data_IF_493241012016
#
_entry.id   IF_493241012016
#
_cell.length_a   1.000
_cell.length_b   1.000
_cell.length_c   1.000
_cell.angle_alpha   90.00
_cell.angle_beta   90.00
_cell.angle_gamma   90.00
#
_symmetry.space_group_name_H-M   'P 1'
#
loop_
_entity.id
_entity.type
_entity.pdbx_description
1 polymer ?
#
# COMPACT_ATOMS: atom_id res chain seq x y z
N UNK A 1 -22.60 -7.32 -4.21
CA UNK A 1 -22.41 -8.43 -5.58
C UNK A 1 -21.43 -7.43 -6.81
N UNK A 2 -21.99 -7.09 -7.23
CA UNK A 2 -21.71 -6.45 -8.69
C UNK A 2 -20.29 -5.75 -8.46
N UNK A 3 -20.01 -4.64 -7.46
CA UNK A 3 -18.71 -3.91 -7.28
C UNK A 3 -16.96 -4.74 -7.12
N UNK A 4 -17.80 -6.05 -6.46
CA UNK A 4 -16.86 -6.53 -6.32
C UNK A 4 -16.26 -8.08 -7.32
N UNK A 5 -17.25 -8.34 -7.80
CA UNK A 5 -17.52 -9.16 -9.24
C UNK A 5 -16.34 -8.43 -10.26
N UNK A 6 -17.06 -6.98 -10.58
CA UNK A 6 -15.90 -5.88 -11.44
C UNK A 6 -14.61 -5.82 -10.80
N UNK A 7 -13.85 -5.68 -9.69
CA UNK A 7 -12.98 -5.97 -9.40
C UNK A 7 -12.12 -6.91 -9.57
N UNK A 8 -12.58 -8.32 -9.52
CA UNK A 8 -12.23 -9.41 -9.69
C UNK A 8 -11.85 -9.75 -11.31
N UNK A 9 -12.67 -9.23 -12.11
CA UNK A 9 -12.53 -9.35 -13.76
C UNK A 9 -11.62 -8.53 -14.01
N UNK A 10 -11.26 -7.47 -13.42
CA UNK A 10 -10.09 -6.79 -13.50
C UNK A 10 -8.92 -7.24 -13.39
N UNK A 11 -8.44 -8.05 -12.07
CA UNK A 11 -7.82 -8.19 -11.35
C UNK A 11 -7.63 -9.71 -12.39
N UNK A 12 -8.16 -10.18 -12.30
CA UNK A 12 -8.00 -12.06 -13.72
C UNK A 12 -7.07 -11.18 -14.81
N UNK A 13 -7.70 -10.28 -15.26
CA UNK A 13 -6.86 -9.66 -16.68
C UNK A 13 -5.84 -8.44 -16.30
N UNK A 14 -5.37 -8.95 -15.36
CA UNK A 14 -3.76 -8.26 -14.65
C UNK A 14 -2.56 -9.10 -15.42
N UNK A 15 -1.23 -8.09 -15.81
CA UNK A 15 -0.63 -8.98 -15.79
C UNK A 15 0.40 -8.76 -14.80
N UNK A 16 -0.31 -9.04 -13.93
CA UNK A 16 1.26 -8.83 -12.63
C UNK A 16 1.33 -10.18 -12.04
N UNK A 17 2.60 -10.44 -12.07
CA UNK A 17 3.22 -11.69 -11.54
C UNK A 17 3.12 -11.70 -10.26
N UNK A 18 2.42 -12.17 -9.37
CA UNK A 18 2.04 -12.47 -7.97
C UNK A 18 2.76 -13.42 -7.51
N UNK A 19 2.64 -14.65 -7.60
CA UNK A 19 4.23 -15.29 -7.22
C UNK A 19 5.38 -14.67 -8.03
N UNK A 20 5.79 -14.69 -8.25
CA UNK A 20 7.04 -13.47 -8.14
C UNK A 20 6.92 -12.43 -7.19
N UNK A 21 5.93 -11.89 -7.08
CA UNK A 21 6.22 -10.88 -5.92
C UNK A 21 5.85 -11.57 -4.53
N UNK A 22 5.00 -12.63 -4.17
CA UNK A 22 4.89 -13.51 -2.92
C UNK A 22 6.07 -13.88 -2.69
N UNK A 23 7.44 -14.40 -3.73
CA UNK A 23 8.29 -15.31 -3.76
C UNK A 23 9.63 -14.67 -2.68
N UNK A 24 10.30 -15.69 -1.64
CA UNK A 24 10.67 -14.91 -0.84
C UNK A 24 12.20 -14.53 -1.17
N UNK A 25 12.70 -13.05 -0.85
CA UNK A 25 14.68 -13.23 -1.43
C UNK A 25 15.13 -13.00 -0.17
N UNK A 26 16.42 -13.14 -0.65
CA UNK A 26 17.57 -12.75 0.12
C UNK A 26 17.94 -10.98 0.06
N UNK A 27 18.08 -10.38 0.31
CA UNK A 27 19.04 -8.77 0.13
C UNK A 27 20.49 -8.74 1.22
N UNK A 28 20.89 -8.66 0.27
CA UNK A 28 22.26 -7.42 1.05
C UNK A 28 22.13 -6.52 1.68
N UNK A 29 22.31 -5.76 2.97
CA UNK A 29 22.15 -4.80 3.23
C UNK A 29 22.58 -3.29 3.02
N UNK A 30 23.59 -3.38 1.96
CA UNK A 30 24.83 -2.71 1.08
C UNK A 30 24.23 -2.44 -0.58
N UNK A 31 23.44 -3.21 -1.18
CA UNK A 31 23.31 -3.95 -2.15
C UNK A 31 21.63 -3.70 -2.44
N UNK A 32 21.00 -3.14 -1.50
CA UNK A 32 19.31 -2.42 -1.39
C UNK A 32 19.32 -1.05 -1.40
N UNK A 33 18.61 -0.67 -1.51
CA UNK A 33 18.00 0.91 -1.64
C UNK A 33 16.60 0.21 -0.30
N UNK A 34 17.13 0.03 1.15
CA UNK A 34 16.39 0.00 2.38
C UNK A 34 15.88 0.67 3.20
N UNK A 35 14.52 0.82 3.95
CA UNK A 35 13.79 1.69 4.68
C UNK A 35 13.17 0.86 6.02
N UNK A 36 13.32 1.86 6.86
CA UNK A 36 12.63 1.15 8.42
C UNK A 36 12.20 2.70 9.29
N UNK A 37 12.82 3.30 9.30
CA UNK A 37 12.26 4.36 10.15
C UNK A 37 12.45 5.87 9.36
N UNK A 38 12.01 6.80 10.06
CA UNK A 38 11.99 8.17 9.50
C UNK A 38 13.18 8.95 9.24
N UNK A 39 13.75 8.55 9.70
CA UNK A 39 15.28 8.95 9.75
C UNK A 39 16.04 8.31 8.44
N UNK A 40 15.84 7.13 7.70
CA UNK A 40 16.43 6.72 6.88
C UNK A 40 16.31 7.05 5.63
N UNK A 41 17.39 7.35 4.74
CA UNK A 41 17.71 7.98 3.49
C UNK A 41 16.25 7.20 2.47
N UNK A 42 15.79 6.36 2.14
CA UNK A 42 14.44 6.04 1.69
C UNK A 42 13.04 6.22 2.63
N UNK A 43 13.09 6.61 3.79
CA UNK A 43 11.70 6.66 4.51
C UNK A 43 10.27 6.99 3.44
N UNK A 44 11.06 7.83 2.68
CA UNK A 44 9.59 8.62 1.65
C UNK A 44 8.96 7.40 0.46
N UNK A 45 9.87 6.66 0.67
CA UNK A 45 9.41 5.13 0.01
C UNK A 45 8.40 4.13 0.62
N UNK A 46 8.52 4.57 2.15
CA UNK A 46 7.28 3.86 3.14
C UNK A 46 5.70 4.14 2.74
N UNK A 47 4.61 3.50 2.47
CA UNK A 47 3.62 3.54 2.41
C UNK A 47 3.00 4.51 3.79
N UNK A 48 3.78 4.52 5.03
CA UNK A 48 3.61 5.29 6.01
C UNK A 48 3.79 6.53 6.29
N UNK A 49 5.03 7.28 4.64
CA UNK A 49 4.90 8.40 4.74
C UNK A 49 4.53 9.53 4.78
N UNK A 50 3.78 10.48 5.37
CA UNK A 50 3.20 11.62 4.97
C UNK A 50 3.93 12.54 3.94
N UNK A 51 3.38 13.95 4.21
CA UNK A 51 3.67 15.11 3.90
C UNK A 51 3.78 14.92 2.00
N UNK A 52 3.11 13.46 1.19
CA UNK A 52 2.84 13.35 -0.03
C UNK A 52 1.65 12.67 0.06
N UNK A 53 0.60 14.05 -0.53
CA UNK A 53 -0.79 13.46 -0.31
C UNK A 53 -1.04 12.68 -1.64
N UNK A 54 -1.99 11.95 -1.59
CA UNK A 54 -2.89 10.72 -2.28
C UNK A 54 -4.46 11.07 -2.72
N UNK A 55 -4.60 11.73 -3.89
CA UNK A 55 -5.50 12.53 -4.18
C UNK A 55 -6.18 12.05 -5.31
N UNK A 56 -7.85 11.19 -4.75
CA UNK A 56 -8.34 10.24 -5.89
C UNK A 56 -10.16 11.41 -5.93
N UNK A 57 -10.51 11.77 -7.14
CA UNK A 57 -11.77 11.81 -7.09
C UNK A 57 -12.09 13.41 -6.05
N UNK A 58 -12.29 13.28 -4.97
CA UNK A 58 -13.14 14.37 -4.14
C UNK A 58 -11.93 14.42 -2.56
N UNK A 59 -11.52 13.22 -2.87
CA UNK A 59 -11.01 12.28 -1.53
C UNK A 59 -9.13 12.81 -1.30
N UNK A 60 -8.63 13.50 -0.13
CA UNK A 60 -7.54 13.72 0.09
C UNK A 60 -6.79 12.53 1.27
N UNK A 61 -6.12 11.89 0.92
CA UNK A 61 -5.02 11.13 1.91
C UNK A 61 -3.57 11.57 2.27
N UNK A 62 -3.70 11.88 3.44
CA UNK A 62 -2.21 12.05 3.96
C UNK A 62 -1.58 11.57 3.70
N UNK A 63 -1.05 9.88 3.80
CA UNK A 63 -0.73 8.58 3.41
C UNK A 63 -0.70 7.77 2.19
N UNK A 64 -0.04 6.92 1.68
CA UNK A 64 -0.78 5.72 1.02
C UNK A 64 -1.16 4.60 2.07
N UNK A 65 -0.85 4.42 3.18
CA UNK A 65 -1.67 3.85 4.32
C UNK A 65 -2.91 3.98 4.75
N UNK A 66 -3.02 5.26 4.50
CA UNK A 66 -4.68 5.68 4.22
C UNK A 66 -5.46 5.52 3.94
N UNK A 67 -5.17 5.70 2.15
CA UNK A 67 -5.97 4.94 1.21
C UNK A 67 -6.26 3.38 1.19
N UNK A 68 -5.06 2.84 1.53
CA UNK A 68 -5.26 1.17 1.72
C UNK A 68 -5.84 1.16 2.80
N UNK A 69 -5.77 1.43 3.86
CA UNK A 69 -6.34 1.01 4.88
C UNK A 69 -7.74 1.02 4.34
N UNK A 70 -8.40 2.11 4.02
CA UNK A 70 -9.81 2.41 3.38
C UNK A 70 -10.10 1.16 2.89
N UNK A 71 -9.79 0.41 1.73
CA UNK A 71 -9.68 0.44 0.49
C UNK A 71 -10.35 -1.99 1.08
N UNK A 72 -9.86 -1.62 2.48
CA UNK A 72 -10.28 -3.18 3.23
C UNK A 72 -12.00 -2.92 3.31
N UNK A 73 -12.20 -1.58 3.22
CA UNK A 73 -14.00 -1.87 3.85
C UNK A 73 -14.71 -1.27 2.58
N UNK A 74 -16.19 -1.89 2.77
CA UNK A 74 -17.44 -1.56 1.77
C UNK A 74 -17.90 -0.25 2.93
N UNK A 75 -18.35 0.93 1.57
CA UNK A 75 -18.50 2.15 2.22
C UNK A 75 -19.50 2.19 3.21
N UNK A 76 -20.22 1.21 3.48
CA UNK A 76 -21.22 0.74 4.88
C UNK A 76 -20.93 0.52 6.41
N UNK A 77 -19.26 0.06 6.22
CA UNK A 77 -19.26 -0.36 6.94
C UNK A 77 -19.03 0.54 8.21
N UNK A 78 -19.86 -0.02 9.56
CA UNK A 78 -19.38 0.69 10.72
C UNK A 78 -18.89 -0.15 11.39
N UNK A 79 -17.89 0.66 12.60
CA UNK A 79 -17.94 0.15 13.96
C UNK A 79 -17.07 0.91 15.09
N UNK A 80 -17.66 1.19 15.90
CA UNK A 80 -17.10 1.75 17.09
C UNK A 80 -16.21 1.35 18.02
N UNK A 81 -15.00 2.02 18.35
CA UNK A 81 -14.26 1.14 19.41
C UNK A 81 -14.64 1.21 21.18
N UNK A 82 -14.75 0.18 21.83
CA UNK A 82 -15.05 0.34 23.31
C UNK A 82 -14.18 1.75 24.14
N UNK A 83 -13.26 1.66 23.67
CA UNK A 83 -11.99 2.82 24.06
C UNK A 83 -13.26 4.09 23.79
N UNK A 84 -13.36 4.24 22.07
CA UNK A 84 -14.24 5.51 22.03
C UNK A 84 -15.54 5.85 21.67
N UNK A 85 -16.60 5.18 22.77
CA UNK A 85 -18.10 5.19 22.15
C UNK A 85 -18.97 6.33 21.12
N UNK A 86 -17.60 7.88 21.14
CA UNK A 86 -18.38 8.53 20.91
C UNK A 86 -17.17 8.70 19.26
N UNK A 87 -16.76 7.76 18.80
CA UNK A 87 -16.01 7.80 18.06
C UNK A 87 -16.93 7.58 16.56
N UNK A 88 -16.85 8.61 15.28
CA UNK A 88 -17.15 8.08 13.64
C UNK A 88 -17.58 6.90 13.35
N UNK A 89 -18.74 6.06 13.46
CA UNK A 89 -18.81 4.86 13.44
C UNK A 89 -18.53 4.27 12.08
N UNK A 90 -18.98 4.94 11.00
CA UNK A 90 -18.22 4.65 9.39
C UNK A 90 -16.34 4.35 9.44
N UNK A 91 -16.11 3.19 9.17
CA UNK A 91 -14.79 2.99 9.28
C UNK A 91 -14.02 3.76 7.99
N UNK A 92 -14.53 3.86 7.30
CA UNK A 92 -14.32 4.67 5.82
C UNK A 92 -13.92 6.49 6.36
N UNK A 93 -15.09 7.02 6.54
CA UNK A 93 -15.25 7.83 6.88
C UNK A 93 -13.75 8.27 8.42
N UNK A 94 -14.03 7.07 9.34
CA UNK A 94 -13.17 7.63 10.08
C UNK A 94 -11.78 7.68 9.47
N UNK A 95 -11.17 6.74 9.39
CA UNK A 95 -10.00 6.23 8.34
C UNK A 95 -9.67 7.83 7.38
N UNK A 96 -10.64 8.32 6.57
CA UNK A 96 -10.19 9.46 6.01
C UNK A 96 -9.89 10.97 6.63
N UNK A 97 -11.25 10.27 7.53
CA UNK A 97 -10.60 12.23 8.72
C UNK A 97 -9.28 11.98 9.64
N UNK A 98 -8.41 11.20 9.43
CA UNK A 98 -7.55 11.02 9.99
C UNK A 98 -5.84 11.64 9.62
N UNK A 99 -5.73 11.99 10.15
CA UNK A 99 -3.88 13.61 9.88
C UNK A 99 -3.35 12.28 9.73
N UNK A 100 -2.82 11.64 9.95
CA UNK A 100 -1.76 10.27 10.10
C UNK A 100 -1.98 9.25 9.58
N UNK A 101 -1.31 8.31 8.95
CA UNK A 101 -1.15 7.29 8.53
C UNK A 101 -1.47 6.18 9.59
N UNK A 102 -0.52 5.98 11.19
CA UNK A 102 -0.61 5.96 12.70
C UNK A 102 -2.54 5.74 12.66
N UNK A 103 -2.55 6.77 12.96
CA UNK A 103 -4.21 6.78 13.00
C UNK A 103 -5.19 6.05 12.16
N UNK A 104 -4.94 6.00 10.67
CA UNK A 104 -5.29 5.08 10.08
C UNK A 104 -5.55 3.64 9.91
N UNK A 105 -4.13 3.32 10.28
CA UNK A 105 -4.09 2.01 11.09
C UNK A 105 -4.87 1.70 12.34
N UNK A 106 -4.60 2.38 13.27
CA UNK A 106 -5.41 2.30 14.57
C UNK A 106 -6.92 2.02 14.38
N UNK A 107 -7.77 2.59 13.27
CA UNK A 107 -8.86 2.71 12.99
C UNK A 107 -9.52 1.65 12.55
N UNK A 108 -8.28 0.76 11.55
CA UNK A 108 -8.32 -0.25 10.92
C UNK A 108 -8.08 -1.73 11.66
N UNK A 109 -7.54 -1.38 12.74
CA UNK A 109 -6.88 -2.36 14.02
C UNK A 109 -8.84 -2.78 14.65
N UNK A 110 -9.37 -1.99 14.69
CA UNK A 110 -10.37 -2.42 15.60
C UNK A 110 -12.14 -2.72 14.50
N UNK A 111 -11.87 -2.49 13.58
CA UNK A 111 -12.78 -3.21 12.35
C UNK A 111 -12.14 -4.69 11.81
N UNK A 112 -10.91 -4.86 11.91
CA UNK A 112 -10.21 -6.17 11.66
C UNK A 112 -11.10 -6.86 13.14
N UNK A 113 -10.51 -7.00 14.34
CA UNK A 113 -11.02 -7.19 15.37
C UNK A 113 -12.30 -7.52 15.70
N UNK A 114 -13.31 -6.74 14.72
CA UNK A 114 -14.09 -7.41 14.63
C UNK A 114 -14.81 -8.19 13.19
N UNK A 115 -13.87 -8.82 12.50
CA UNK A 115 -14.16 -9.29 11.40
C UNK A 115 -15.16 -8.69 10.18
N UNK A 116 -14.33 -7.27 9.70
CA UNK A 116 -15.64 -6.43 9.37
C UNK A 116 -14.80 -6.14 7.75
N UNK A 117 -13.19 -6.58 7.93
CA UNK A 117 -12.50 -6.25 6.66
C UNK A 117 -13.49 -7.26 4.98
N UNK A 118 -13.28 -7.13 4.14
CA UNK A 118 -14.20 -7.39 2.92
C UNK A 118 -12.93 -9.52 2.87
N UNK A 119 -14.16 -9.49 2.56
CA UNK A 119 -14.10 -11.33 2.66
C UNK A 119 -12.62 -11.99 1.38
N UNK A 120 -12.78 -11.17 0.68
CA UNK A 120 -11.87 -11.51 -0.36
C UNK A 120 -10.35 -11.21 0.06
N UNK A 121 -9.45 -10.19 1.09
CA UNK A 121 -8.78 -9.25 1.10
C UNK A 121 -7.60 -9.99 1.16
N UNK A 122 -7.76 -11.51 1.74
CA UNK A 122 -6.68 -12.58 2.00
C UNK A 122 -7.25 -13.57 0.89
N UNK A 123 -7.75 -13.58 0.14
CA UNK A 123 -8.47 -14.67 -1.08
C UNK A 123 -6.93 -14.86 -1.75
N UNK A 124 -5.72 -16.21 -2.01
CA UNK A 124 -4.97 -15.89 -2.99
C UNK A 124 -5.21 -16.25 -4.52
N UNK A 125 -6.57 -16.06 -4.61
CA UNK A 125 -7.11 -16.43 -6.16
C UNK A 125 -7.64 -14.74 -6.34
N UNK A 126 -7.30 -13.66 -5.90
CA UNK A 126 -7.73 -12.20 -6.42
C UNK A 126 -6.60 -11.67 -5.80
N UNK A 127 -5.86 -12.07 -4.56
CA UNK A 127 -4.78 -10.92 -4.16
C UNK A 127 -5.09 -9.78 -4.34
N UNK A 128 -6.62 -8.75 -3.59
CA UNK A 128 -6.33 -8.10 -3.76
C UNK A 128 -5.70 -6.99 -2.69
N UNK A 129 -5.42 -7.49 -1.85
CA UNK A 129 -4.06 -6.59 -0.86
C UNK A 129 -3.18 -6.06 -1.98
N UNK A 130 -2.83 -7.12 -2.78
CA UNK A 130 -1.54 -6.36 -3.63
C UNK A 130 -1.90 -5.41 -4.42
N UNK A 131 -3.09 -5.96 -5.26
CA UNK A 131 -3.87 -4.71 -6.41
C UNK A 131 -3.59 -4.02 -5.53
N UNK A 132 -4.20 -3.57 -4.32
CA UNK A 132 -4.58 -2.50 -4.05
C UNK A 132 -3.58 -1.86 -3.21
N UNK A 133 -2.57 -2.36 -2.97
CA UNK A 133 -1.31 -1.58 -3.16
C UNK A 133 -0.71 -1.11 -3.88
N UNK A 134 -0.47 -1.70 -5.15
CA UNK A 134 -0.24 -1.42 -6.59
C UNK A 134 -0.89 -0.04 -6.67
N UNK A 135 -2.26 0.29 -6.82
CA UNK A 135 -2.94 1.53 -6.99
C UNK A 135 -2.82 2.10 -6.58
N UNK A 136 -2.49 2.26 -4.66
CA UNK A 136 -2.02 3.49 -4.36
C UNK A 136 -0.81 4.19 -4.43
N UNK A 137 0.29 3.30 -4.69
CA UNK A 137 1.57 3.57 -4.91
C UNK A 137 1.15 4.34 -6.43
N UNK A 138 0.76 3.67 -7.33
CA UNK A 138 0.60 4.41 -8.65
C UNK A 138 -0.42 6.05 -8.32
N UNK A 139 -1.14 6.13 -7.86
CA UNK A 139 -1.70 7.46 -7.45
C UNK A 139 -0.67 8.11 -6.58
N UNK A 140 0.13 7.35 -5.53
CA UNK A 140 1.13 8.39 -5.06
C UNK A 140 2.37 9.22 -6.02
N UNK A 141 2.63 8.45 -7.07
CA UNK A 141 3.51 8.86 -7.98
C UNK A 141 3.03 9.96 -8.87
N UNK A 142 1.35 9.93 -9.39
CA UNK A 142 0.96 10.94 -10.22
C UNK A 142 0.81 12.25 -9.04
N UNK A 143 0.81 11.62 -8.03
CA UNK A 143 0.16 13.22 -7.26
C UNK A 143 1.20 13.74 -6.97
N UNK A 144 2.42 12.98 -6.42
CA UNK A 144 4.12 13.27 -5.72
C UNK A 144 4.94 13.55 -7.05
N UNK A 145 5.41 13.23 -8.18
CA UNK A 145 5.99 13.32 -9.02
C UNK A 145 7.71 13.81 -8.81
N UNK A 146 7.58 15.63 -8.06
CA UNK A 146 8.72 15.62 -7.61
C UNK A 146 9.47 15.61 -6.43
N UNK A 147 8.54 15.22 -5.94
CA UNK A 147 8.95 14.07 -4.13
C UNK A 147 9.08 13.04 -4.22
N UNK A 148 8.08 12.01 -4.33
CA UNK A 148 8.21 10.60 -4.31
C UNK A 148 8.27 9.94 -5.66
N UNK A 149 8.69 10.64 -6.71
CA UNK A 149 9.35 10.38 -8.12
C UNK A 149 10.13 10.12 -7.84
N UNK A 150 11.05 11.38 -7.20
CA UNK A 150 12.24 11.81 -7.16
C UNK A 150 12.87 10.56 -6.31
N UNK A 151 12.43 10.08 -5.31
CA UNK A 151 12.90 9.67 -4.36
C UNK A 151 13.14 7.78 -4.84
N UNK A 152 12.15 7.96 -5.51
CA UNK A 152 12.04 6.49 -6.47
C UNK A 152 13.11 6.18 -7.50
N UNK A 153 13.10 7.58 -8.12
CA UNK A 153 14.52 6.84 -8.97
C UNK A 153 15.84 7.29 -8.50
N UNK A 154 15.85 7.53 -7.47
CA UNK A 154 17.55 8.14 -6.71
C UNK A 154 17.65 6.76 -6.21
N UNK A 155 16.76 5.25 -6.40
CA UNK A 155 17.31 4.44 -5.91
C UNK A 155 17.90 3.09 -6.79
N UNK A 156 18.08 3.79 -8.04
CA UNK A 156 18.44 3.43 -9.63
C UNK A 156 17.95 1.74 -9.64
N UNK A 157 19.49 1.25 -10.08
CA UNK A 157 18.86 -0.20 -10.36
C UNK A 157 18.96 -0.87 -9.16
N UNK A 158 19.06 -0.39 -7.78
CA UNK A 158 18.88 -1.41 -6.74
C UNK A 158 17.33 -1.59 -6.37
N UNK A 159 17.83 -3.06 -5.73
CA UNK A 159 16.17 -3.30 -5.44
C UNK A 159 15.35 -2.73 -4.32
N UNK A 160 14.51 -2.00 -3.83
CA UNK A 160 13.67 -1.47 -2.63
C UNK A 160 13.67 -2.31 -1.70
N UNK A 161 13.71 -2.45 -0.97
CA UNK A 161 13.39 -3.20 0.69
C UNK A 161 12.96 -2.41 1.66
N UNK A 162 11.46 -2.54 2.30
CA UNK A 162 11.14 -2.54 3.74
C UNK A 162 11.70 -3.33 4.37
N UNK A 163 12.50 -2.92 5.54
CA UNK A 163 13.29 -3.65 6.66
C UNK A 163 12.03 -3.36 7.27
N UNK A 164 11.24 -4.74 8.34
CA UNK A 164 10.92 -5.06 9.07
C UNK A 164 11.16 -5.93 10.39
N UNK A 165 10.48 -6.02 11.62
CA UNK A 165 11.10 -6.99 12.60
C UNK A 165 10.16 -7.98 13.09
N UNK A 166 9.36 -8.19 12.15
CA UNK A 166 8.13 -9.11 12.28
C UNK A 166 7.44 -9.40 11.16
N UNK A 167 7.23 -8.28 10.48
CA UNK A 167 6.83 -8.84 8.86
C UNK A 167 7.55 -9.13 7.73
N UNK A 168 7.28 -10.47 7.35
CA UNK A 168 8.28 -11.10 6.12
C UNK A 168 7.69 -11.18 4.74
N UNK A 169 6.18 -10.69 5.13
CA UNK A 169 5.34 -10.69 3.46
C UNK A 169 5.67 -9.10 2.84
N UNK A 170 5.16 -7.83 3.69
CA UNK A 170 5.39 -6.86 3.04
C UNK A 170 6.84 -5.84 2.50
N UNK A 171 7.79 -6.51 3.85
CA UNK A 171 8.99 -6.26 3.85
C UNK A 171 9.88 -7.48 4.45
N UNK A 172 11.20 -7.53 4.77
CA UNK A 172 12.34 -8.28 5.25
C UNK A 172 12.42 -8.24 6.51
N UNK A 173 12.76 -9.04 7.48
CA UNK A 173 13.41 -9.23 8.64
C UNK A 173 15.12 -9.43 8.03
N UNK A 174 15.52 -8.24 9.52
CA UNK A 174 16.98 -8.64 9.50
C UNK A 174 17.71 -10.27 9.96
N UNK A 175 18.80 -10.62 9.11
CA UNK A 175 19.24 -11.63 9.68
C UNK A 175 20.53 -11.72 8.80
N UNK A 176 21.69 -11.33 10.41
CA UNK A 176 23.49 -11.55 9.95
C UNK A 176 23.68 -10.50 8.99
N UNK A 177 23.42 -9.71 8.81
CA UNK A 177 23.64 -8.70 7.11
C UNK A 177 23.04 -8.50 6.19
N UNK A 178 22.04 -9.81 6.54
CA UNK A 178 21.58 -9.62 4.99
C UNK A 178 19.57 -9.19 5.39
N UNK A 179 18.67 -9.19 4.53
CA UNK A 179 17.02 -8.56 4.78
C UNK A 179 16.67 -10.00 4.34
N UNK A 180 15.81 -11.03 4.44
CA UNK A 180 14.96 -12.21 4.10
C UNK A 180 13.23 -11.36 4.11
N UNK A 181 12.49 -11.88 3.15
CA UNK A 181 11.21 -11.82 3.12
C UNK A 181 10.62 -11.46 1.61
N UNK A 182 9.62 -12.17 1.65
CA UNK A 182 8.75 -11.71 -0.01
C UNK A 182 8.94 -10.19 -0.26
N UNK A 183 8.85 -9.09 1.15
CA UNK A 183 9.30 -7.87 0.07
C UNK A 183 8.13 -7.42 -0.79
N UNK A 184 6.88 -7.64 -0.23
CA UNK A 184 6.01 -7.22 -1.65
C UNK A 184 5.90 -5.64 -1.68
N UNK A 185 6.17 -5.13 -0.69
CA UNK A 185 6.23 -3.33 -1.06
C UNK A 185 7.24 -3.19 -1.65
N UNK A 186 7.99 -3.60 -1.03
CA UNK A 186 9.61 -3.26 -2.31
C UNK A 186 9.73 -3.43 -3.58
N UNK A 187 8.94 -4.96 -4.12
CA UNK A 187 9.21 -5.47 -5.46
C UNK A 187 7.87 -4.61 -6.20
N UNK A 188 6.89 -3.84 -5.69
CA UNK A 188 5.68 -2.90 -6.46
C UNK A 188 5.97 -1.53 -6.37
N UNK A 189 7.26 -1.38 -5.78
CA UNK A 189 7.90 -0.19 -5.55
C UNK A 189 8.75 -0.19 -6.85
N UNK A 190 9.87 -1.46 -7.05
CA UNK A 190 10.34 -1.30 -7.75
C UNK A 190 9.81 -1.62 -9.45
N UNK A 191 8.67 -2.24 -9.16
CA UNK A 191 7.88 -2.33 -11.06
C UNK A 191 7.18 -1.27 -10.68
N UNK A 192 7.20 -0.28 -10.06
CA UNK A 192 6.29 0.96 -10.49
C UNK A 192 7.50 2.22 -10.76
N UNK A 193 8.92 1.85 -10.45
CA UNK A 193 10.27 2.63 -10.45
C UNK A 193 10.50 2.22 -12.15
N UNK A 194 10.29 0.47 -13.02
CA UNK A 194 11.43 0.55 -14.09
C UNK A 194 9.81 0.29 -14.60
N UNK A 195 8.88 -0.49 -14.77
CA UNK A 195 7.65 -0.32 -15.60
C UNK A 195 6.89 0.42 -15.85
N UNK A 196 6.50 1.41 -14.56
CA UNK A 196 5.38 1.83 -14.64
C UNK A 196 5.22 2.89 -14.57
N UNK A 197 6.72 3.80 -14.35
CA UNK A 197 6.82 5.42 -13.88
C UNK A 197 6.41 6.32 -15.36
N UNK A 198 6.80 5.80 -16.13
CA UNK A 198 6.37 6.77 -17.55
C UNK A 198 5.14 6.58 -17.66
N UNK A 199 4.04 5.71 -17.56
CA UNK A 199 3.01 4.73 -17.92
C UNK A 199 2.10 5.93 -16.65
N UNK A 200 2.32 5.84 -15.40
CA UNK A 200 1.85 6.59 -14.49
C UNK A 200 1.62 8.41 -14.60
N UNK A 201 2.73 7.85 -15.19
CA UNK A 201 3.15 10.00 -15.36
C UNK A 201 2.65 10.91 -16.58
N UNK A 202 2.04 9.80 -17.18
CA UNK A 202 0.91 9.95 -18.66
C UNK A 202 -0.58 9.39 -18.26
N UNK A 203 -0.79 9.11 -16.81
CA UNK A 203 -2.33 8.68 -16.59
C UNK A 203 -2.90 7.49 -17.16
N UNK A 204 -1.74 6.64 -17.48
CA UNK A 204 -2.18 5.56 -17.91
C UNK A 204 -1.84 4.47 -16.55
N UNK A 205 -2.93 4.47 -15.73
CA UNK A 205 -2.69 3.24 -14.59
C UNK A 205 -3.31 2.05 -14.95
N UNK A 206 -2.73 0.51 -14.06
CA UNK A 206 -2.84 -0.42 -13.90
C UNK A 206 -4.43 -0.80 -13.77
N UNK A 207 -5.21 0.30 -13.15
CA UNK A 207 -6.46 -0.24 -12.66
C UNK A 207 -7.18 1.68 -12.51
N UNK A 208 -8.75 1.59 -13.05
CA UNK A 208 -9.43 2.73 -12.98
C UNK A 208 -9.14 3.73 -11.83
N UNK A 209 -9.37 4.64 -11.59
CA UNK A 209 -9.55 5.57 -10.20
C UNK A 209 -10.53 4.71 -10.10
N UNK A 210 -11.16 4.90 -8.24
CA UNK A 210 -11.89 4.75 -7.68
C UNK A 210 -11.86 2.64 -7.38
N UNK A 211 -10.74 2.21 -8.42
CA UNK A 211 -10.78 0.74 -8.73
C UNK A 211 -11.46 -0.24 -7.08
N UNK A 212 -10.70 0.22 -6.12
CA UNK A 212 -11.02 -0.06 -4.85
C UNK A 212 -11.68 0.25 -3.04
N UNK A 213 -12.92 1.66 -4.16
CA UNK A 213 -13.39 2.06 -3.31
C UNK A 213 -14.94 2.42 -3.80
#
# INVERSE_FOLDING_TARGET
>A
MGRMEDQHAVIENSSLDIEKLKAEEIYGLRECAWFFKKTDSFWELSNMAGAMPVIFESQRCNSTEQLYQASKYSPDVECVPDSKPKAEPNVRKRIFGQTAARGAKMTQKCAVKAGLVREDWEDDRFEVRIHSMLWVLELKLWCNPRTFGTVLKSTENLPIVEKSRKDDFWGCKENGGTLVGSNVLGKLLTLLRDEKYEKVRNRQFTYPEGFLL
#
